data_IF_392597690388
#
_entry.id   IF_392597690388
#
_cell.length_a   1.000
_cell.length_b   1.000
_cell.length_c   1.000
_cell.angle_alpha   90.00
_cell.angle_beta   90.00
_cell.angle_gamma   90.00
#
_symmetry.space_group_name_H-M   'P 1'
#
loop_
_entity.id
_entity.type
_entity.pdbx_description
1 polymer ?
#
# COMPACT_ATOMS: atom_id res chain seq x y z
N UNK A 1 -4.03 29.95 -11.82
CA UNK A 1 -4.51 29.13 -10.25
C UNK A 1 -3.53 30.16 -9.33
N UNK A 2 -3.74 30.06 -8.30
CA UNK A 2 -3.21 30.91 -7.08
C UNK A 2 -2.07 29.98 -6.35
N UNK A 3 -1.06 30.40 -5.86
CA UNK A 3 0.37 29.62 -5.39
C UNK A 3 -0.62 29.06 -4.15
N UNK A 4 -1.45 30.10 -3.61
CA UNK A 4 -1.61 29.49 -1.93
C UNK A 4 -3.11 28.17 -2.40
N UNK A 5 -3.49 28.16 -3.15
CA UNK A 5 -4.39 27.02 -3.83
C UNK A 5 -3.73 25.91 -4.20
N UNK A 6 -2.34 26.21 -4.77
CA UNK A 6 -1.29 24.81 -4.65
C UNK A 6 -0.95 24.15 -3.69
N UNK A 7 -0.35 25.16 -2.64
CA UNK A 7 0.14 24.80 -1.85
C UNK A 7 -0.83 24.05 -0.25
N UNK A 8 -2.15 24.39 -0.59
CA UNK A 8 -3.40 23.42 -0.23
C UNK A 8 -3.78 22.40 -0.59
N UNK A 9 -4.08 22.20 -2.09
CA UNK A 9 -3.47 21.12 -2.41
C UNK A 9 -2.82 20.01 -2.39
N UNK A 10 -1.64 20.75 -2.48
CA UNK A 10 -0.73 19.98 -2.27
C UNK A 10 -0.44 19.03 -0.56
N UNK A 11 -0.90 20.11 0.12
CA UNK A 11 -0.62 19.91 1.50
C UNK A 11 -1.89 18.62 1.82
N UNK A 12 -3.20 18.25 1.38
CA UNK A 12 -3.89 17.85 1.44
C UNK A 12 -3.58 16.74 0.45
N UNK A 13 -3.48 16.39 -0.21
CA UNK A 13 -2.59 15.27 -0.92
C UNK A 13 -1.57 14.47 -0.44
N UNK A 14 -0.86 15.51 0.50
CA UNK A 14 0.32 14.80 1.32
C UNK A 14 -0.36 14.09 2.54
N UNK A 15 -1.62 14.77 3.22
CA UNK A 15 -2.05 14.13 4.54
C UNK A 15 -2.96 12.77 4.06
N UNK A 16 -3.74 13.12 2.87
CA UNK A 16 -4.29 11.48 2.19
C UNK A 16 -2.84 10.70 2.57
N UNK A 17 -1.90 10.38 1.46
CA UNK A 17 -1.28 9.68 1.63
C UNK A 17 -0.25 9.50 2.96
N UNK A 18 -0.12 10.58 3.88
CA UNK A 18 0.76 9.85 5.01
C UNK A 18 -0.44 8.94 5.95
N UNK A 19 -1.74 9.58 6.08
CA UNK A 19 -2.86 8.29 6.40
C UNK A 19 -3.03 7.22 5.61
N UNK A 20 -3.18 6.63 4.19
CA UNK A 20 -2.86 5.15 4.02
C UNK A 20 -1.82 5.05 4.40
N UNK A 21 -0.47 5.27 4.66
CA UNK A 21 0.93 4.94 4.85
C UNK A 21 0.96 4.48 6.17
N UNK A 22 0.36 5.16 7.19
CA UNK A 22 0.28 5.21 8.53
C UNK A 22 -0.47 4.02 8.59
N UNK A 23 -2.10 3.67 8.27
CA UNK A 23 -3.15 2.54 8.39
C UNK A 23 -1.97 1.36 7.82
N UNK A 24 -1.16 1.47 6.67
CA UNK A 24 -0.23 0.03 6.28
C UNK A 24 0.50 -0.18 7.26
N UNK A 25 1.35 1.11 7.89
CA UNK A 25 2.50 0.02 8.82
C UNK A 25 1.05 -0.48 10.40
N UNK A 26 0.22 0.48 10.58
CA UNK A 26 -0.39 0.23 11.87
C UNK A 26 -1.26 -1.57 11.57
N UNK A 27 -1.47 -2.19 10.46
CA UNK A 27 -2.14 -2.62 10.30
C UNK A 27 -0.44 -4.12 9.84
N UNK A 28 0.85 -3.65 9.37
CA UNK A 28 1.40 -4.38 9.18
C UNK A 28 2.34 -4.80 10.98
N UNK A 29 1.91 -3.94 11.86
CA UNK A 29 2.65 -3.91 13.13
C UNK A 29 1.57 -4.88 14.06
N UNK A 30 0.35 -5.48 13.67
CA UNK A 30 -0.41 -6.17 13.91
C UNK A 30 0.28 -7.78 14.12
N UNK A 31 0.29 -8.84 15.12
CA UNK A 31 0.41 -10.41 15.13
C UNK A 31 0.10 -10.48 13.81
N UNK A 32 1.19 -11.71 13.71
CA UNK A 32 1.15 -12.48 12.19
C UNK A 32 -0.37 -13.49 11.85
N UNK A 33 -0.75 -13.53 13.45
CA UNK A 33 -2.03 -14.20 13.39
C UNK A 33 -2.88 -13.63 13.06
N UNK A 34 -3.36 -11.94 13.29
CA UNK A 34 -3.94 -11.26 13.38
C UNK A 34 -4.60 -10.49 11.62
N UNK A 35 -3.28 -10.52 11.26
CA UNK A 35 -3.16 -9.84 9.93
C UNK A 35 -3.71 -11.45 8.62
N UNK A 36 -3.78 -12.30 9.15
CA UNK A 36 -4.29 -13.53 8.41
C UNK A 36 -5.68 -13.89 8.78
N UNK A 37 -6.07 -13.11 10.02
CA UNK A 37 -7.38 -13.77 10.06
C UNK A 37 -8.13 -12.32 9.55
N UNK A 38 -7.52 -10.82 9.20
CA UNK A 38 -8.02 -9.71 8.67
C UNK A 38 -7.73 -10.21 7.19
N UNK A 39 -7.49 -11.46 6.41
CA UNK A 39 -7.22 -11.65 4.95
C UNK A 39 -5.65 -10.79 4.98
N UNK A 40 -5.39 -10.09 5.64
CA UNK A 40 -3.70 -9.15 4.81
C UNK A 40 -2.20 -10.21 5.17
N UNK A 41 -2.57 -10.30 4.02
CA UNK A 41 -1.40 -11.62 3.52
C UNK A 41 -0.07 -10.46 3.07
N UNK A 42 1.04 -10.76 4.14
CA UNK A 42 2.28 -10.08 3.37
C UNK A 42 3.00 -10.72 2.58
N UNK A 43 2.65 -12.55 2.07
CA UNK A 43 3.11 -12.71 1.77
C UNK A 43 3.29 -13.34 0.02
N UNK A 44 2.07 -12.33 -0.36
CA UNK A 44 1.17 -13.06 -1.72
C UNK A 44 1.07 -12.15 -2.71
N UNK A 45 1.59 -11.18 -2.96
CA UNK A 45 1.30 -9.81 -3.76
C UNK A 45 2.69 -9.39 -4.54
N UNK A 46 3.66 -9.45 -3.92
CA UNK A 46 4.84 -9.32 -4.67
C UNK A 46 5.67 -10.26 -5.50
N UNK A 47 5.96 -11.16 -4.79
CA UNK A 47 6.70 -12.90 -4.87
C UNK A 47 5.76 -13.47 -6.03
N UNK A 48 4.42 -13.67 -5.65
CA UNK A 48 3.38 -14.17 -6.31
C UNK A 48 3.03 -13.66 -8.25
N UNK A 49 2.90 -11.78 -8.11
CA UNK A 49 2.72 -11.19 -9.25
C UNK A 49 4.18 -11.89 -9.95
N UNK A 50 5.87 -11.48 -9.53
CA UNK A 50 6.67 -12.30 -9.78
C UNK A 50 6.52 -12.97 -11.04
N UNK A 51 6.11 -14.50 -9.75
CA UNK A 51 6.04 -15.75 -10.19
C UNK A 51 4.74 -15.53 -11.43
N UNK A 52 4.05 -15.43 -11.20
CA UNK A 52 3.05 -15.23 -12.31
C UNK A 52 3.30 -14.80 -13.76
N UNK A 53 4.02 -13.50 -13.72
CA UNK A 53 4.78 -13.18 -14.86
C UNK A 53 5.78 -13.92 -15.27
N UNK A 54 6.31 -14.43 -14.52
CA UNK A 54 7.46 -16.10 -15.38
C UNK A 54 6.77 -16.81 -16.23
N UNK A 55 5.39 -17.19 -15.60
CA UNK A 55 4.81 -18.26 -15.92
C UNK A 55 3.95 -18.19 -17.21
N UNK A 56 3.83 -16.55 -17.77
CA UNK A 56 2.97 -16.10 -18.69
C UNK A 56 3.84 -15.86 -19.83
N UNK A 57 5.15 -15.61 -20.05
CA UNK A 57 5.47 -15.14 -20.62
C UNK A 57 7.28 -16.21 -21.24
N UNK A 58 7.06 -17.47 -20.52
CA UNK A 58 8.16 -18.25 -20.87
C UNK A 58 7.40 -19.78 -21.21
N UNK A 59 6.76 -19.61 -22.21
CA UNK A 59 6.30 -20.78 -22.76
C UNK A 59 6.10 -20.81 -24.20
#
# INVERSE_FOLDING_TARGET
>A
MSILNSIARFANDYRARRRRMNSYLEILALPPEIQKDIGWQVEDDSANRAARNYRTFGG
#
